data_IF_406303256554
#
_entry.id   IF_406303256554
#
_cell.length_a   1.000
_cell.length_b   1.000
_cell.length_c   1.000
_cell.angle_alpha   90.00
_cell.angle_beta   90.00
_cell.angle_gamma   90.00
#
_symmetry.space_group_name_H-M   'P 1'
#
loop_
_entity.id
_entity.type
_entity.pdbx_description
1 polymer ?
#
# COMPACT_ATOMS: atom_id res chain seq x y z
N UNK A 1 50.01 -6.24 -49.26
CA UNK A 1 49.56 -4.65 -48.76
C UNK A 1 48.27 -4.32 -49.80
N UNK A 2 47.27 -4.70 -49.78
CA UNK A 2 46.31 -3.70 -50.81
C UNK A 2 46.48 -2.47 -50.84
N UNK A 3 46.38 -1.01 -52.07
CA UNK A 3 45.91 -0.31 -51.85
C UNK A 3 44.71 -0.07 -52.37
N UNK A 4 44.16 0.33 -51.09
CA UNK A 4 42.58 0.99 -51.37
C UNK A 4 42.71 1.96 -52.43
N UNK A 5 42.35 2.37 -53.49
CA UNK A 5 42.10 3.10 -54.29
C UNK A 5 41.13 4.85 -53.68
N UNK A 6 42.15 5.96 -53.14
CA UNK A 6 41.97 7.41 -52.79
C UNK A 6 40.11 7.74 -52.55
N UNK A 7 39.41 7.07 -53.89
CA UNK A 7 38.16 7.17 -54.88
C UNK A 7 37.26 6.83 -53.83
N UNK A 8 37.50 5.57 -53.09
CA UNK A 8 37.25 4.61 -52.42
C UNK A 8 36.98 5.60 -50.48
N UNK A 9 37.72 5.98 -50.47
CA UNK A 9 38.15 5.99 -48.75
C UNK A 9 37.19 7.19 -48.62
N UNK A 10 37.34 8.55 -50.02
CA UNK A 10 36.37 9.85 -49.75
C UNK A 10 35.00 9.36 -49.75
N UNK A 11 34.70 8.39 -50.71
CA UNK A 11 32.89 7.89 -50.65
C UNK A 11 32.30 7.66 -49.50
N UNK A 12 33.37 6.56 -48.78
CA UNK A 12 33.02 6.15 -47.20
C UNK A 12 32.94 7.38 -46.41
N UNK A 13 33.68 8.42 -46.58
CA UNK A 13 33.55 9.21 -45.88
C UNK A 13 32.06 10.37 -45.90
N UNK A 14 32.21 10.48 -47.06
CA UNK A 14 31.07 11.10 -47.37
C UNK A 14 28.99 10.70 -46.89
N UNK A 15 29.58 9.15 -47.11
CA UNK A 15 28.22 8.05 -46.41
C UNK A 15 28.11 8.39 -45.14
N UNK A 16 29.15 8.35 -44.30
CA UNK A 16 28.97 8.86 -42.80
C UNK A 16 28.68 10.13 -42.49
N UNK A 17 29.15 10.91 -43.36
CA UNK A 17 28.57 12.67 -43.09
C UNK A 17 26.91 12.51 -43.49
N UNK A 18 26.89 11.84 -44.27
CA UNK A 18 25.06 12.17 -45.08
C UNK A 18 24.21 11.58 -43.89
N UNK A 19 24.79 9.87 -43.33
CA UNK A 19 23.90 9.47 -42.54
C UNK A 19 23.89 10.39 -41.02
N UNK A 20 24.91 10.89 -40.94
CA UNK A 20 25.33 11.90 -39.35
C UNK A 20 24.15 12.49 -39.88
N UNK A 21 24.79 13.58 -40.43
CA UNK A 21 23.20 14.78 -40.73
C UNK A 21 21.86 14.21 -40.85
N UNK A 22 21.51 13.36 -41.41
CA UNK A 22 20.01 12.63 -41.34
C UNK A 22 20.03 11.74 -40.04
N UNK A 23 20.57 11.63 -39.32
CA UNK A 23 20.64 11.39 -37.34
C UNK A 23 20.47 12.52 -37.05
N UNK A 24 20.95 13.87 -36.86
CA UNK A 24 21.01 14.89 -36.02
C UNK A 24 19.45 15.41 -36.41
N UNK A 25 18.63 15.06 -37.55
CA UNK A 25 17.44 15.93 -37.96
C UNK A 25 16.32 15.53 -37.43
N UNK A 26 16.02 14.35 -36.97
CA UNK A 26 15.49 13.69 -36.31
C UNK A 26 14.95 13.44 -34.61
N UNK A 27 15.89 14.39 -34.08
CA UNK A 27 15.49 14.54 -33.04
C UNK A 27 13.92 15.78 -32.84
N UNK A 28 13.37 14.83 -33.21
CA UNK A 28 11.90 15.67 -33.10
C UNK A 28 11.60 15.77 -31.64
N UNK A 29 11.58 16.87 -31.18
CA UNK A 29 11.31 16.96 -29.24
C UNK A 29 10.12 16.60 -29.55
N UNK A 30 10.12 15.14 -28.94
CA UNK A 30 8.66 14.54 -27.86
C UNK A 30 9.00 15.21 -27.10
N UNK A 31 7.85 16.13 -26.80
CA UNK A 31 7.69 16.90 -25.65
C UNK A 31 6.86 15.99 -24.76
N UNK A 32 7.42 15.10 -24.27
CA UNK A 32 6.67 14.26 -23.17
C UNK A 32 5.84 15.03 -22.46
N UNK A 33 4.69 15.39 -22.76
CA UNK A 33 3.68 15.98 -21.87
C UNK A 33 3.63 14.84 -20.78
N UNK A 34 3.87 14.59 -19.87
CA UNK A 34 3.47 14.12 -18.54
C UNK A 34 2.20 14.16 -18.38
N UNK A 35 1.40 13.91 -18.71
CA UNK A 35 -0.12 14.34 -18.30
C UNK A 35 0.05 12.65 -17.15
N UNK A 36 -0.01 13.46 -16.37
CA UNK A 36 -0.41 12.95 -14.79
C UNK A 36 -1.97 11.92 -15.24
N UNK A 37 -1.89 10.54 -15.03
CA UNK A 37 -2.74 10.37 -15.12
C UNK A 37 -4.15 11.04 -13.86
N UNK A 38 -4.98 11.15 -14.20
CA UNK A 38 -6.03 11.81 -12.90
C UNK A 38 -5.89 11.28 -11.47
N UNK A 39 -5.45 11.83 -11.11
CA UNK A 39 -5.15 11.36 -9.93
C UNK A 39 -6.09 10.22 -9.10
N UNK A 40 -5.97 8.98 -9.01
CA UNK A 40 -6.93 8.39 -8.92
C UNK A 40 -6.86 8.11 -7.23
N UNK A 41 -8.38 8.64 -7.00
CA UNK A 41 -8.44 8.62 -5.62
C UNK A 41 -7.68 7.59 -4.83
N UNK A 42 -6.96 7.81 -3.82
CA UNK A 42 -6.79 6.86 -3.04
C UNK A 42 -7.41 6.49 -1.70
N UNK A 43 -8.24 5.49 -2.15
CA UNK A 43 -9.56 4.93 -1.47
C UNK A 43 -8.53 4.35 0.53
N UNK A 44 -7.45 4.14 0.42
CA UNK A 44 -6.69 4.15 1.40
C UNK A 44 -6.99 5.72 2.55
N UNK A 45 -6.42 6.80 1.79
CA UNK A 45 -6.10 7.93 2.30
C UNK A 45 -7.26 8.83 2.71
N UNK A 46 -8.22 8.06 1.71
CA UNK A 46 -9.71 8.35 1.53
C UNK A 46 -10.55 8.28 2.79
N UNK A 47 -10.14 6.48 3.27
CA UNK A 47 -10.80 5.90 4.28
C UNK A 47 -10.04 6.34 5.67
N UNK A 48 -8.86 6.34 5.63
CA UNK A 48 -7.81 7.28 6.92
C UNK A 48 -8.27 8.55 6.92
N UNK A 49 -8.67 9.66 6.17
CA UNK A 49 -9.78 10.92 6.86
C UNK A 49 -11.17 10.13 7.58
N UNK A 50 -11.57 9.43 6.42
CA UNK A 50 -12.99 9.56 7.14
C UNK A 50 -12.66 9.07 8.78
N UNK A 51 -12.52 7.90 9.03
CA UNK A 51 -12.03 7.50 9.90
C UNK A 51 -10.92 8.37 11.12
N UNK A 52 -10.84 9.90 10.97
CA UNK A 52 -10.55 10.94 12.04
C UNK A 52 -8.65 10.67 12.17
N UNK A 53 -8.40 9.94 11.45
CA UNK A 53 -6.61 9.64 11.27
C UNK A 53 -5.99 11.01 12.11
N UNK A 54 -4.91 11.03 12.31
CA UNK A 54 -4.53 12.51 13.15
C UNK A 54 -3.88 13.08 11.40
N UNK A 55 -4.37 13.95 11.14
CA UNK A 55 -4.06 15.03 9.98
C UNK A 55 -2.24 14.73 9.60
N UNK A 56 -1.91 14.75 10.45
CA UNK A 56 -0.11 14.87 9.75
C UNK A 56 0.23 13.70 9.84
N UNK A 57 -0.09 12.96 10.06
CA UNK A 57 0.01 11.31 10.10
C UNK A 57 -0.62 10.69 9.29
N UNK A 58 -1.75 11.08 8.21
CA UNK A 58 -2.56 10.32 7.10
C UNK A 58 -1.54 9.91 5.91
N UNK A 59 -0.51 10.88 5.39
CA UNK A 59 0.14 10.10 4.80
C UNK A 59 1.50 9.24 4.95
N UNK A 60 2.14 9.38 5.74
CA UNK A 60 2.57 8.48 6.08
C UNK A 60 1.89 6.95 6.97
N UNK A 61 0.73 7.25 7.71
CA UNK A 61 -0.24 5.65 7.70
C UNK A 61 -0.56 5.32 6.25
N UNK A 62 -0.83 6.10 5.41
CA UNK A 62 -1.06 5.97 4.51
C UNK A 62 -0.25 4.52 3.75
N UNK A 63 0.96 5.12 2.96
CA UNK A 63 2.29 4.81 2.64
C UNK A 63 2.49 3.19 3.95
N UNK A 64 2.93 3.14 5.08
CA UNK A 64 2.87 2.07 5.87
C UNK A 64 2.03 0.93 5.85
N UNK A 65 0.72 1.06 5.55
CA UNK A 65 -0.67 0.24 5.47
C UNK A 65 -0.44 -0.12 3.92
N UNK A 66 0.26 0.53 2.95
CA UNK A 66 -0.22 0.13 1.41
C UNK A 66 1.15 -1.12 1.31
N UNK A 67 2.44 -0.72 2.27
CA UNK A 67 3.41 -1.27 2.48
C UNK A 67 3.16 -2.74 3.13
N UNK A 68 2.61 -2.97 4.04
CA UNK A 68 2.15 -3.75 5.13
C UNK A 68 1.25 -5.05 4.33
N UNK A 69 0.77 -4.18 3.45
CA UNK A 69 -1.06 -4.84 2.77
C UNK A 69 -0.06 -5.54 1.75
N UNK A 70 0.72 -4.56 0.55
CA UNK A 70 1.85 -5.61 -0.41
C UNK A 70 2.74 -6.76 0.12
N UNK A 71 2.84 -6.62 1.27
CA UNK A 71 4.08 -7.49 2.19
C UNK A 71 3.16 -8.67 2.61
N UNK A 72 2.01 -8.76 3.03
CA UNK A 72 1.16 -9.58 3.82
C UNK A 72 -0.12 -10.12 2.89
N UNK A 73 -0.63 -9.68 1.91
CA UNK A 73 -1.51 -10.04 0.90
C UNK A 73 -2.79 -9.33 1.84
N UNK A 74 -3.07 -8.37 3.09
CA UNK A 74 -3.92 -8.47 3.81
C UNK A 74 -4.52 -7.07 2.43
N UNK A 75 -6.01 -7.07 3.02
CA UNK A 75 -6.77 -6.23 2.23
C UNK A 75 -6.50 -4.85 2.98
N UNK A 76 -5.87 -3.96 2.79
CA UNK A 76 -5.44 -2.11 3.24
C UNK A 76 -6.41 -1.72 3.89
N UNK A 77 -7.88 -1.81 3.04
CA UNK A 77 -9.13 -1.37 4.21
C UNK A 77 -9.41 -2.35 4.95
N UNK A 78 -9.50 -3.33 5.35
CA UNK A 78 -9.24 -4.17 6.51
C UNK A 78 -8.46 -3.67 7.13
N UNK A 79 -7.12 -3.40 6.82
CA UNK A 79 -6.23 -3.16 7.83
C UNK A 79 -6.46 -1.89 8.14
N UNK A 80 -7.12 -0.52 7.73
CA UNK A 80 -7.12 0.51 8.41
C UNK A 80 -8.24 0.66 9.89
N UNK A 81 -9.32 -0.15 9.17
CA UNK A 81 -10.82 -0.60 9.94
C UNK A 81 -9.99 -1.20 11.27
N UNK A 82 -9.03 -2.12 11.26
CA UNK A 82 -8.00 -2.63 12.53
C UNK A 82 -7.74 -1.90 12.97
N UNK A 83 -6.59 -1.29 12.67
CA UNK A 83 -5.84 0.17 13.46
C UNK A 83 -6.57 0.98 14.46
N UNK A 84 -7.92 1.59 13.18
CA UNK A 84 -8.75 2.41 13.82
C UNK A 84 -9.44 1.29 15.18
N UNK A 85 -9.69 0.41 14.95
CA UNK A 85 -10.81 -0.30 16.09
C UNK A 85 -9.77 -0.24 17.77
N UNK A 86 -8.31 -1.02 17.33
CA UNK A 86 -7.19 -1.15 18.03
C UNK A 86 -6.63 0.45 19.11
N UNK A 87 -6.68 1.14 18.45
CA UNK A 87 -5.61 2.31 18.90
C UNK A 87 -6.12 3.50 18.39
N UNK A 88 -7.17 3.74 17.52
CA UNK A 88 -7.66 4.98 16.41
C UNK A 88 -6.30 5.89 15.97
N UNK A 89 -5.29 4.63 15.29
CA UNK A 89 -4.28 5.06 15.13
C UNK A 89 -2.77 6.02 15.71
N UNK A 90 -3.31 5.75 17.28
CA UNK A 90 -2.27 6.51 18.30
C UNK A 90 -1.21 5.53 18.08
N UNK A 91 -0.07 6.04 18.35
CA UNK A 91 1.21 5.35 17.94
C UNK A 91 1.80 4.84 19.87
N UNK A 92 1.38 5.53 20.62
CA UNK A 92 1.23 5.54 21.84
C UNK A 92 0.47 4.74 23.09
N UNK A 93 -0.44 4.33 22.35
CA UNK A 93 -1.80 3.74 22.44
C UNK A 93 -1.13 2.52 23.33
N UNK A 94 -1.24 2.04 24.70
CA UNK A 94 -1.26 1.17 25.19
C UNK A 94 -2.75 0.15 26.10
N UNK A 95 -2.94 -0.68 25.75
CA UNK A 95 -3.51 -1.48 26.40
C UNK A 95 -3.43 -1.61 28.26
N UNK A 96 -4.58 -2.30 29.07
CA UNK A 96 -4.09 -2.70 30.23
C UNK A 96 -3.40 -4.21 30.35
N UNK A 97 -3.30 -4.75 29.60
CA UNK A 97 -2.65 -5.65 28.64
C UNK A 97 -1.15 -5.62 27.86
N UNK A 98 -0.60 -4.39 28.33
CA UNK A 98 0.67 -4.31 28.07
C UNK A 98 0.67 -4.52 26.44
N UNK A 99 -0.16 -4.48 25.49
CA UNK A 99 0.05 -4.33 23.85
C UNK A 99 -0.01 -2.86 23.65
N UNK A 100 0.81 -2.40 22.57
CA UNK A 100 1.54 -1.28 22.64
C UNK A 100 0.87 -0.99 20.80
N UNK A 101 1.06 0.34 20.40
CA UNK A 101 1.21 1.11 19.01
C UNK A 101 -0.27 1.36 18.17
N UNK A 102 -0.31 1.69 17.42
CA UNK A 102 -1.37 1.57 16.28
C UNK A 102 -2.18 0.00 16.26
N UNK A 103 -1.21 -0.77 15.35
CA UNK A 103 -2.16 -2.53 15.81
C UNK A 103 -1.93 -3.32 17.12
N UNK A 104 -1.89 -2.54 18.40
CA UNK A 104 -1.94 -3.15 19.59
C UNK A 104 -1.21 -4.69 19.40
N UNK A 105 0.27 -4.46 19.18
CA UNK A 105 1.36 -5.55 19.24
C UNK A 105 1.58 -6.10 20.36
N UNK A 106 1.76 -7.26 20.69
CA UNK A 106 3.11 -7.62 21.99
C UNK A 106 4.44 -6.83 22.15
N UNK A 107 4.86 -6.82 20.66
CA UNK A 107 6.17 -6.53 20.51
C UNK A 107 6.29 -4.95 20.31
N UNK A 108 7.07 -4.04 21.27
CA UNK A 108 7.46 -2.40 21.13
C UNK A 108 8.11 -2.71 20.25
N UNK A 109 7.71 -1.46 18.95
CA UNK A 109 8.65 -1.15 18.42
C UNK A 109 8.10 0.71 18.05
N UNK A 110 9.71 1.32 18.36
CA UNK A 110 9.24 3.31 18.31
C UNK A 110 8.63 3.58 17.02
N UNK A 111 8.65 2.23 16.42
CA UNK A 111 8.16 2.65 14.71
C UNK A 111 7.11 2.19 14.42
N UNK A 112 6.23 3.45 14.02
CA UNK A 112 4.76 2.98 13.20
C UNK A 112 4.57 1.54 12.03
N UNK A 113 5.61 2.04 11.43
CA UNK A 113 5.59 1.01 10.14
C UNK A 113 5.83 -0.16 10.41
N UNK A 114 7.02 -0.18 11.74
CA UNK A 114 6.89 -1.84 11.62
C UNK A 114 5.84 -2.41 12.76
N UNK A 115 5.13 -1.75 13.79
CA UNK A 115 3.80 -1.94 14.64
C UNK A 115 2.79 -2.42 13.59
N UNK A 116 2.70 -1.84 12.42
CA UNK A 116 1.91 -1.83 11.49
C UNK A 116 1.91 -2.87 10.47
N UNK A 117 3.04 -2.85 10.18
CA UNK A 117 3.48 -4.71 9.71
C UNK A 117 3.60 -5.95 10.33
N UNK A 118 4.01 -5.68 11.88
CA UNK A 118 3.35 -6.58 12.48
C UNK A 118 2.00 -7.16 12.90
N UNK A 119 1.06 -6.22 12.99
CA UNK A 119 -0.23 -6.19 13.03
C UNK A 119 -0.57 -7.17 11.83
N UNK A 120 -0.17 -6.67 10.49
CA UNK A 120 -0.86 -7.22 9.66
C UNK A 120 -0.24 -8.28 8.77
N UNK A 121 0.87 -9.11 9.88
CA UNK A 121 1.20 -10.57 9.83
C UNK A 121 0.62 -11.13 10.65
N UNK A 122 0.44 -10.47 11.83
CA UNK A 122 -0.54 -11.57 13.05
C UNK A 122 -1.81 -11.65 12.30
N UNK A 123 -2.68 -10.74 11.39
CA UNK A 123 -3.91 -11.14 10.58
C UNK A 123 -3.74 -11.60 9.44
N UNK A 124 -2.38 -11.88 8.82
CA UNK A 124 -2.39 -12.74 7.61
C UNK A 124 -2.09 -14.53 8.48
N UNK A 125 -2.04 -14.61 8.92
CA UNK A 125 -1.59 -15.54 10.21
C UNK A 125 -2.94 -16.13 10.45
N UNK A 126 -3.88 -15.16 11.27
CA UNK A 126 -5.12 -15.95 11.49
C UNK A 126 -6.11 -16.13 10.54
N UNK A 127 -6.18 -15.33 9.72
CA UNK A 127 -6.80 -15.09 7.64
C UNK A 127 -6.10 -16.65 7.62
N UNK A 128 -5.50 -16.89 7.37
CA UNK A 128 -4.56 -18.83 6.92
C UNK A 128 -4.95 -19.68 7.93
N UNK A 129 -4.91 -19.44 9.04
CA UNK A 129 -5.99 -20.46 10.22
C UNK A 129 -7.41 -20.45 10.12
N UNK A 130 -8.10 -19.60 10.04
CA UNK A 130 -9.22 -19.34 9.60
C UNK A 130 -9.59 -19.85 8.30
N UNK A 131 -9.04 -20.12 7.16
CA UNK A 131 -9.51 -20.61 6.14
C UNK A 131 -10.19 -19.61 5.20
N UNK A 132 -9.73 -18.25 5.68
CA UNK A 132 -9.97 -16.72 4.66
C UNK A 132 -11.52 -16.76 5.35
N UNK A 133 -12.07 -17.16 6.47
CA UNK A 133 -12.58 -16.56 7.69
C UNK A 133 -12.84 -15.39 8.26
N UNK A 134 -12.83 -13.72 7.84
CA UNK A 134 -12.57 -12.85 8.78
C UNK A 134 -13.11 -12.45 9.69
N UNK A 135 -14.23 -12.93 9.93
CA UNK A 135 -15.13 -12.46 11.20
C UNK A 135 -13.85 -13.66 12.41
N UNK A 136 -13.99 -14.78 12.15
CA UNK A 136 -13.34 -15.44 12.63
C UNK A 136 -11.48 -15.49 12.85
N UNK A 137 -10.85 -15.00 12.34
CA UNK A 137 -9.83 -14.24 11.84
C UNK A 137 -9.26 -12.96 12.69
N UNK A 138 -10.22 -12.37 12.61
CA UNK A 138 -10.36 -11.03 13.84
C UNK A 138 -10.63 -11.40 15.00
N UNK A 139 -11.31 -12.61 15.38
CA UNK A 139 -11.59 -13.01 16.94
C UNK A 139 -10.68 -13.59 17.40
N UNK A 140 -10.00 -14.06 16.57
CA UNK A 140 -8.81 -14.81 17.21
C UNK A 140 -7.31 -13.58 17.10
N UNK A 141 -7.95 -12.55 16.25
CA UNK A 141 -6.54 -11.31 16.30
C UNK A 141 -6.68 -10.67 18.07
N UNK A 142 -7.99 -10.12 18.27
CA UNK A 142 -8.82 -9.82 19.41
C UNK A 142 -8.22 -10.61 20.27
N UNK A 143 -8.19 -11.80 20.43
CA UNK A 143 -8.17 -12.59 21.71
C UNK A 143 -7.74 -12.63 22.44
N UNK A 144 -8.11 -13.26 23.45
CA UNK A 144 -8.19 -13.18 25.55
C UNK A 144 -8.63 -14.49 25.64
N UNK A 145 -9.01 -14.15 26.85
CA UNK A 145 -9.74 -14.69 27.66
C UNK A 145 -11.00 -15.04 27.63
N UNK A 146 -11.63 -13.95 27.27
CA UNK A 146 -13.04 -13.56 27.03
C UNK A 146 -13.36 -13.65 24.91
N UNK A 147 -14.21 -14.68 25.21
CA UNK A 147 -14.26 -14.99 23.85
C UNK A 147 -15.41 -14.31 22.85
N UNK A 148 -16.28 -14.19 23.74
CA UNK A 148 -17.51 -13.18 23.11
C UNK A 148 -17.37 -11.74 23.46
N UNK A 149 -16.11 -10.83 24.34
CA UNK A 149 -15.86 -9.82 23.96
C UNK A 149 -15.36 -9.76 22.88
N UNK A 150 -13.88 -10.77 22.37
CA UNK A 150 -13.19 -10.71 21.28
C UNK A 150 -14.04 -11.43 19.75
N UNK A 151 -15.53 -11.33 20.21
CA UNK A 151 -16.16 -11.71 18.81
C UNK A 151 -17.11 -10.94 18.60
N UNK A 152 -17.01 -9.50 19.90
CA UNK A 152 -17.94 -8.49 19.48
C UNK A 152 -17.35 -7.40 19.17
N UNK A 153 -15.92 -7.93 19.48
CA UNK A 153 -14.92 -6.71 19.02
C UNK A 153 -14.45 -6.52 17.13
N UNK A 154 -14.62 -7.93 16.90
CA UNK A 154 -14.47 -8.67 16.02
C UNK A 154 -15.72 -8.25 14.23
N UNK A 155 -16.72 -8.17 15.31
CA UNK A 155 -18.44 -7.40 14.53
C UNK A 155 -17.90 -5.79 14.28
N UNK A 156 -17.22 -5.34 14.85
CA UNK A 156 -17.42 -3.84 15.00
C UNK A 156 -15.94 -3.85 14.10
N UNK A 157 -15.31 -4.17 13.82
CA UNK A 157 -14.27 -4.29 12.53
C UNK A 157 -15.21 -4.68 11.23
N UNK A 158 -15.84 -5.57 11.35
CA UNK A 158 -16.25 -5.80 10.19
C UNK A 158 -17.38 -4.67 9.50
N UNK A 159 -18.01 -4.73 10.63
CA UNK A 159 -18.95 -3.05 10.51
C UNK A 159 -18.39 -2.48 9.58
N UNK A 160 -17.63 -1.59 10.28
CA UNK A 160 -16.60 -0.47 9.91
C UNK A 160 -16.41 -0.50 8.30
N UNK A 161 -15.50 -1.99 8.13
CA UNK A 161 -14.92 -2.60 7.13
C UNK A 161 -15.87 -2.15 5.81
N UNK A 162 -17.19 -3.00 6.11
CA UNK A 162 -18.49 -3.26 4.93
C UNK A 162 -18.64 -1.40 4.40
N UNK A 163 -18.96 -0.66 5.67
CA UNK A 163 -19.60 1.00 6.22
C UNK A 163 -18.51 1.58 5.01
N UNK A 164 -17.12 1.19 4.68
CA UNK A 164 -16.01 1.97 3.92
C UNK A 164 -16.20 1.36 2.40
N UNK A 165 -16.76 0.38 2.12
CA UNK A 165 -16.83 -0.42 1.13
C UNK A 165 -18.03 0.28 0.30
N UNK A 166 -18.90 0.35 1.13
CA UNK A 166 -20.07 0.55 0.53
C UNK A 166 -20.04 2.23 -0.04
N UNK A 167 -19.75 3.09 0.92
CA UNK A 167 -19.29 4.15 0.53
C UNK A 167 -18.22 5.06 -0.58
N UNK A 168 -17.70 3.71 -0.70
CA UNK A 168 -17.17 3.60 -2.12
C UNK A 168 -17.08 2.90 -3.14
N UNK A 169 -18.83 2.37 -3.41
CA UNK A 169 -19.15 1.87 -4.28
C UNK A 169 -18.13 0.24 -4.49
N UNK A 170 -17.23 -0.03 -3.72
CA UNK A 170 -16.80 -1.48 -3.54
C UNK A 170 -17.18 -2.94 -3.13
N UNK A 171 -18.69 -2.20 -2.54
CA UNK A 171 -19.41 -3.18 -1.45
C UNK A 171 -20.30 -3.85 -2.63
N UNK A 172 -20.25 -5.24 -3.49
CA UNK A 172 -21.73 -5.62 -4.23
C UNK A 172 -22.43 -6.17 -3.47
N UNK A 173 -23.51 -5.98 -3.22
CA UNK A 173 -24.69 -6.45 -2.60
C UNK A 173 -24.73 -7.87 -3.75
N UNK A 174 -24.40 -9.17 -3.03
CA UNK A 174 -24.35 -10.32 -3.41
C UNK A 174 -26.00 -10.90 -3.22
#
# INVERSE_FOLDING_TARGET
MGNYPEAAFKLILIILCISGLLYANSSSERTFSITRPPVEKDIVEETLIDLQAPKERVSSLNRWIRSASGVTQVDPMLLVCLLHTESRFRKEAVSEKGYRGEAQTKRFSEFSSVNILEGAEILRDKLSLSKGDMFEALARYKGGKDKEEARKQAREVLKLYKIQLERRGLWNRQ
#
